data_IF_795541238470
#
_entry.id   IF_795541238470
#
_cell.length_a   1.000
_cell.length_b   1.000
_cell.length_c   1.000
_cell.angle_alpha   90.00
_cell.angle_beta   90.00
_cell.angle_gamma   90.00
#
_symmetry.space_group_name_H-M   'P 1'
#
loop_
_entity.id
_entity.type
_entity.pdbx_description
1 polymer ?
#
# COMPACT_ATOMS: atom_id res chain seq x y z
N UNK A 1 -14.53 4.92 17.60
CA UNK A 1 -13.56 5.96 16.99
C UNK A 1 -13.16 4.63 15.59
N UNK A 2 -13.35 5.27 14.83
CA UNK A 2 -12.53 5.20 13.38
C UNK A 2 -11.69 5.12 13.13
N UNK A 3 -10.31 4.20 13.41
CA UNK A 3 -9.00 4.59 13.54
C UNK A 3 -8.59 5.53 12.19
N UNK A 4 -8.15 7.08 12.23
CA UNK A 4 -8.29 7.99 11.65
C UNK A 4 -6.80 8.40 11.03
N UNK A 5 -6.56 7.44 10.37
CA UNK A 5 -4.96 7.40 9.73
C UNK A 5 -5.36 8.46 8.60
N UNK A 6 -4.57 9.88 8.36
CA UNK A 6 -4.99 10.34 7.41
C UNK A 6 -4.98 9.95 5.94
N UNK A 7 -5.71 9.52 5.30
CA UNK A 7 -5.40 8.23 4.04
C UNK A 7 -4.77 9.40 3.19
N UNK A 8 -5.61 10.26 2.80
CA UNK A 8 -5.27 11.41 1.85
C UNK A 8 -3.62 12.43 2.40
N UNK A 9 -3.39 12.53 2.94
CA UNK A 9 -2.38 12.74 3.44
C UNK A 9 -0.91 11.54 2.70
N UNK A 10 -1.58 10.65 3.34
CA UNK A 10 -0.49 9.31 3.18
C UNK A 10 -0.63 9.12 1.37
N UNK A 11 -2.04 9.56 0.37
CA UNK A 11 -1.68 9.03 -0.52
C UNK A 11 -0.95 10.30 -1.47
N UNK A 12 -1.25 11.54 -1.08
CA UNK A 12 -0.16 13.04 -1.26
C UNK A 12 0.90 12.68 -1.74
N UNK A 13 1.66 12.02 -0.56
CA UNK A 13 3.15 12.01 -0.23
C UNK A 13 3.54 10.55 -1.10
N UNK A 14 2.60 9.48 -0.98
CA UNK A 14 3.36 8.46 -1.79
C UNK A 14 2.87 9.21 -3.14
N UNK A 15 2.09 9.48 -3.88
CA UNK A 15 1.97 10.32 -5.28
C UNK A 15 3.15 11.30 -5.59
N UNK A 16 3.94 12.05 -4.41
CA UNK A 16 5.07 12.73 -4.71
C UNK A 16 6.36 12.07 -5.04
N UNK A 17 6.41 11.23 -3.89
CA UNK A 17 7.48 10.42 -3.71
C UNK A 17 7.45 9.33 -5.28
N UNK A 18 6.41 9.29 -5.69
CA UNK A 18 6.45 7.84 -7.11
C UNK A 18 5.74 9.05 -8.25
N UNK A 19 6.23 10.26 -8.03
CA UNK A 19 6.37 10.47 -9.17
C UNK A 19 7.06 10.35 -10.55
N UNK A 20 8.26 9.91 -10.23
CA UNK A 20 9.37 9.18 -11.04
C UNK A 20 8.55 8.34 -11.83
N UNK A 21 7.55 7.34 -11.51
CA UNK A 21 7.16 6.04 -12.06
C UNK A 21 6.27 5.81 -12.82
N UNK A 22 6.74 5.85 -14.12
CA UNK A 22 5.64 5.80 -15.34
C UNK A 22 4.50 4.78 -15.21
N UNK A 23 4.89 3.85 -14.63
CA UNK A 23 4.41 2.46 -14.69
C UNK A 23 2.73 2.30 -14.30
N UNK A 24 1.84 1.35 -15.12
CA UNK A 24 0.61 1.12 -14.29
C UNK A 24 0.75 0.28 -13.38
N UNK A 25 0.53 0.54 -12.00
CA UNK A 25 0.55 -0.24 -10.83
C UNK A 25 -1.09 0.02 -10.28
N UNK A 26 -1.68 -0.99 -9.92
CA UNK A 26 -3.00 -1.09 -8.89
C UNK A 26 -2.63 -1.21 -7.52
N UNK A 27 -2.85 -0.44 -6.80
CA UNK A 27 -2.64 0.37 -5.32
C UNK A 27 -4.17 0.07 -4.63
N UNK A 28 -4.16 -0.87 -3.44
CA UNK A 28 -5.20 -0.29 -2.70
C UNK A 28 -5.46 0.16 -1.35
N UNK A 29 -6.01 1.34 -0.94
CA UNK A 29 -5.41 1.68 0.43
C UNK A 29 -7.15 1.57 1.23
N UNK A 30 -7.13 0.81 2.46
CA UNK A 30 -8.43 0.85 2.65
C UNK A 30 -8.17 0.99 4.55
N UNK A 31 -8.90 2.10 4.76
CA UNK A 31 -9.08 2.80 6.23
C UNK A 31 -9.85 1.59 6.85
N UNK A 32 -10.60 0.60 7.13
CA UNK A 32 -11.19 -0.05 7.59
C UNK A 32 -10.97 -1.63 7.43
N UNK A 33 -10.75 -2.46 8.45
CA UNK A 33 -10.51 -4.21 7.88
C UNK A 33 -11.66 -4.88 7.97
N UNK A 34 -12.73 -3.91 7.77
CA UNK A 34 -14.54 -4.73 7.86
C UNK A 34 -14.60 -5.51 6.09
N UNK A 35 -13.97 -4.94 5.62
CA UNK A 35 -13.98 -5.37 4.02
C UNK A 35 -12.64 -5.26 3.51
N UNK A 36 -11.51 -4.90 4.21
CA UNK A 36 -9.78 -5.13 3.78
C UNK A 36 -9.39 -6.36 2.93
N UNK A 37 -9.39 -7.27 3.44
CA UNK A 37 -9.02 -8.71 3.27
C UNK A 37 -9.24 -9.00 1.93
N UNK A 38 -11.05 -9.00 1.17
CA UNK A 38 -10.87 -9.47 -0.01
C UNK A 38 -10.75 -8.43 -0.76
N UNK A 39 -10.82 -6.96 -0.99
CA UNK A 39 -10.43 -5.93 -1.76
C UNK A 39 -8.69 -5.82 -1.93
N UNK A 40 -8.25 -6.12 -0.91
CA UNK A 40 -6.91 -6.16 -1.01
C UNK A 40 -6.03 -7.33 -1.52
N UNK A 41 -7.34 -8.58 -2.02
CA UNK A 41 -6.63 -9.44 -3.03
C UNK A 41 -6.79 -9.62 -4.44
N UNK A 42 -7.61 -8.64 -4.51
CA UNK A 42 -7.82 -8.16 -6.10
C UNK A 42 -6.96 -7.32 -7.11
N UNK A 43 -5.73 -6.75 -5.90
CA UNK A 43 -4.75 -5.57 -6.23
C UNK A 43 -2.87 -6.20 -6.02
N UNK A 44 -2.29 -5.82 -6.74
CA UNK A 44 -0.74 -5.99 -6.60
C UNK A 44 -0.49 -5.70 -4.78
N UNK A 45 -0.97 -4.02 -4.87
CA UNK A 45 -0.26 -3.82 -3.68
C UNK A 45 -1.66 -3.62 -2.52
N UNK A 46 -2.35 -4.33 -1.50
CA UNK A 46 -3.39 -3.35 -0.87
C UNK A 46 -2.97 -3.51 0.71
N UNK A 47 -3.14 -2.22 0.95
CA UNK A 47 -2.97 -1.92 2.28
C UNK A 47 -4.38 -2.01 3.12
N UNK A 48 -4.19 -2.44 4.62
CA UNK A 48 -5.87 -2.66 5.28
C UNK A 48 -4.94 -1.82 6.33
N UNK A 49 -6.41 -1.06 6.77
CA UNK A 49 -6.70 -0.07 8.25
C UNK A 49 -6.68 -1.22 9.20
N UNK A 50 -6.15 -1.03 10.50
CA UNK A 50 -6.40 -1.85 11.83
C UNK A 50 -5.39 -1.41 12.34
N UNK A 51 -5.59 -2.34 13.88
CA UNK A 51 -4.24 -1.70 15.16
C UNK A 51 -3.67 -3.32 15.40
N UNK A 52 -3.02 -3.51 14.47
CA UNK A 52 -1.99 -3.04 13.62
C UNK A 52 -2.57 -3.07 12.19
N UNK A 53 -1.53 -2.23 11.20
CA UNK A 53 -2.35 -1.97 9.85
C UNK A 53 -1.58 -3.13 9.15
N UNK A 54 -2.36 -4.07 8.24
CA UNK A 54 -1.73 -4.81 7.43
C UNK A 54 -1.72 -4.90 5.51
N UNK A 55 -0.36 -5.01 5.80
CA UNK A 55 -0.20 -5.32 3.90
C UNK A 55 -0.11 -6.31 3.19
N UNK A 56 -0.50 -6.49 1.97
CA UNK A 56 -1.04 -7.48 1.05
C UNK A 56 -0.09 -7.13 -0.01
N UNK A 57 0.35 -7.94 -0.70
CA UNK A 57 1.03 -8.31 -2.08
C UNK A 57 0.96 -8.85 -2.60
N UNK A 58 0.25 -9.01 -3.86
CA UNK A 58 -0.38 -10.34 -4.80
C UNK A 58 -1.52 -11.29 -4.40
N UNK A 59 -2.14 -9.98 -3.07
CA UNK A 59 -3.25 -10.94 -2.30
C UNK A 59 -2.51 -11.86 -1.21
N UNK A 60 -1.36 -12.17 -1.06
CA UNK A 60 -0.82 -12.42 0.06
C UNK A 60 -0.75 -11.36 1.22
N UNK A 61 -0.77 -11.79 2.73
CA UNK A 61 -0.75 -10.89 3.80
C UNK A 61 1.12 -10.86 3.85
N UNK A 62 1.96 -10.20 3.65
CA UNK A 62 3.41 -9.93 3.91
C UNK A 62 3.73 -9.28 5.19
N UNK A 63 3.55 -8.08 5.51
CA UNK A 63 3.51 -7.70 6.94
C UNK A 63 2.75 -6.80 7.82
N UNK A 64 3.04 -6.39 8.59
CA UNK A 64 2.15 -5.29 9.92
C UNK A 64 3.15 -3.99 9.76
N UNK A 65 2.39 -2.98 9.84
CA UNK A 65 2.78 -1.58 9.53
C UNK A 65 2.05 -0.61 10.59
N UNK A 66 3.09 0.29 11.01
CA UNK A 66 2.19 1.22 11.97
C UNK A 66 1.96 2.96 11.09
N UNK A 67 1.26 3.56 11.79
CA UNK A 67 1.38 4.56 10.72
C UNK A 67 2.36 5.38 10.30
N UNK A 68 3.12 5.49 11.49
CA UNK A 68 4.47 5.99 11.17
C UNK A 68 5.38 5.79 10.13
N UNK A 69 5.94 4.22 9.70
CA UNK A 69 6.11 3.90 8.76
C UNK A 69 5.74 3.66 7.56
N UNK A 70 4.36 3.64 8.02
CA UNK A 70 3.44 3.20 6.98
C UNK A 70 3.36 3.97 5.56
N UNK A 71 4.15 5.20 5.06
CA UNK A 71 4.58 5.56 3.69
C UNK A 71 5.85 5.26 2.97
N UNK A 72 6.62 4.87 3.92
CA UNK A 72 8.24 4.57 3.91
C UNK A 72 8.51 3.04 3.23
N UNK A 73 7.57 2.48 4.52
CA UNK A 73 7.63 1.02 3.95
C UNK A 73 6.51 0.88 2.42
N UNK A 74 5.28 1.30 2.43
CA UNK A 74 4.46 1.18 1.38
C UNK A 74 5.16 1.88 -0.16
N UNK A 75 6.08 2.69 -0.24
CA UNK A 75 7.01 3.61 -1.02
C UNK A 75 8.08 2.37 -1.36
N UNK A 76 9.09 1.63 -0.43
CA UNK A 76 9.73 0.64 -0.70
C UNK A 76 8.72 -0.52 -1.10
N UNK A 77 8.08 -0.77 -0.94
CA UNK A 77 7.42 -2.15 -1.71
C UNK A 77 7.08 -1.92 -3.13
N UNK A 78 6.70 -0.35 -3.25
CA UNK A 78 6.16 -0.48 -4.51
C UNK A 78 7.38 0.01 -5.33
N UNK A 79 8.38 0.11 -5.20
CA UNK A 79 9.75 0.35 -6.45
C UNK A 79 10.07 -1.13 -6.38
N UNK A 80 10.07 -2.09 -4.86
CA UNK A 80 11.03 -3.33 -4.99
C UNK A 80 9.54 -4.28 -6.02
N UNK A 81 8.47 -4.09 -5.95
CA UNK A 81 7.57 -4.75 -7.04
C UNK A 81 7.60 -4.18 -7.57
N UNK A 82 7.83 -2.69 -9.11
CA UNK A 82 8.47 -2.57 -9.79
C UNK A 82 9.73 -3.40 -10.46
N UNK A 83 10.43 -3.10 -9.38
CA UNK A 83 11.78 -3.87 -10.11
C UNK A 83 11.83 -4.88 -10.04
N UNK A 84 11.10 -5.66 -9.35
CA UNK A 84 10.85 -7.36 -9.41
C UNK A 84 9.96 -8.14 -11.06
N UNK A 85 8.87 -6.89 -11.13
CA UNK A 85 8.07 -7.02 -12.08
C UNK A 85 8.41 -6.65 -13.15
N UNK A 86 9.03 -5.58 -13.47
CA UNK A 86 9.22 -4.66 -14.92
C UNK A 86 10.71 -4.38 -14.86
N UNK A 87 11.45 -4.86 -14.35
CA UNK A 87 12.94 -4.76 -14.73
C UNK A 87 13.45 -5.44 -16.09
N UNK A 88 12.23 -5.53 -17.41
CA UNK A 88 12.42 -6.18 -18.34
C UNK A 88 12.09 -5.18 -19.98
N UNK A 89 12.69 -4.20 -20.07
CA UNK A 89 12.80 -3.67 -20.78
C UNK A 89 14.39 -2.99 -21.62
#
# INVERSE_FOLDING_TARGET
>A
SRQNFDVISTVNLLETRLEDILQPLNIAVIGCVVNGPGEAKEVQIGLTGGSPHLLYIDGKPERKLTNEKLVDELELVIRDYLATHFTHS
#
